data_IF_650086289510
#
_entry.id   IF_650086289510
#
_cell.length_a   1.000
_cell.length_b   1.000
_cell.length_c   1.000
_cell.angle_alpha   90.00
_cell.angle_beta   90.00
_cell.angle_gamma   90.00
#
_symmetry.space_group_name_H-M   'P 1'
#
loop_
_entity.id
_entity.type
_entity.pdbx_description
1 polymer ?
#
# COMPACT_ATOMS: atom_id res chain seq x y z
N UNK A 1 -9.23 7.72 -44.99
CA UNK A 1 -10.77 7.04 -45.87
C UNK A 1 -11.38 7.73 -44.92
N UNK A 2 -12.42 8.00 -45.67
CA UNK A 2 -13.94 7.93 -44.70
C UNK A 2 -14.44 6.84 -44.48
N UNK A 3 -15.37 6.98 -43.74
CA UNK A 3 -16.44 5.95 -43.32
C UNK A 3 -17.41 5.19 -44.36
N UNK A 4 -17.86 5.70 -45.02
CA UNK A 4 -18.43 5.06 -46.46
C UNK A 4 -17.26 4.38 -47.27
N UNK A 5 -15.92 4.45 -47.56
CA UNK A 5 -14.97 3.96 -48.05
C UNK A 5 -14.20 3.18 -47.22
N UNK A 6 -14.48 2.96 -46.22
CA UNK A 6 -14.09 1.51 -44.89
C UNK A 6 -15.26 0.41 -44.81
N UNK A 7 -16.51 1.22 -44.79
CA UNK A 7 -17.25 0.68 -44.95
C UNK A 7 -17.69 -0.51 -46.34
N UNK A 8 -17.45 0.12 -47.81
CA UNK A 8 -17.32 -0.59 -48.78
C UNK A 8 -15.88 -1.29 -49.36
N UNK A 9 -15.32 -0.92 -48.50
CA UNK A 9 -13.68 -1.91 -48.48
C UNK A 9 -13.89 -3.36 -47.92
N UNK A 10 -14.73 -2.87 -46.62
CA UNK A 10 -15.06 -4.22 -45.74
C UNK A 10 -15.73 -5.24 -46.10
N UNK A 11 -16.96 -4.69 -46.95
CA UNK A 11 -18.37 -5.03 -47.57
C UNK A 11 -17.41 -5.93 -49.11
N UNK A 12 -16.68 -5.87 -49.33
CA UNK A 12 -16.23 -6.16 -50.62
C UNK A 12 -15.20 -6.89 -50.27
N UNK A 13 -14.27 -7.00 -49.45
CA UNK A 13 -13.22 -7.43 -48.95
C UNK A 13 -13.96 -9.19 -48.26
N UNK A 14 -15.09 -8.71 -47.99
CA UNK A 14 -16.07 -10.01 -47.21
C UNK A 14 -17.00 -10.85 -48.20
N UNK A 15 -16.45 -10.29 -49.34
CA UNK A 15 -17.32 -11.37 -50.80
C UNK A 15 -18.71 -10.81 -50.69
N UNK A 16 -19.30 -9.89 -49.56
CA UNK A 16 -20.77 -9.83 -49.49
C UNK A 16 -21.33 -8.57 -50.43
N UNK A 17 -22.70 -8.63 -51.30
CA UNK A 17 -23.01 -7.62 -51.80
C UNK A 17 -24.04 -6.69 -50.41
N UNK A 18 -24.79 -5.76 -51.28
CA UNK A 18 -25.00 -4.80 -50.61
C UNK A 18 -26.57 -5.64 -49.65
N UNK A 19 -26.82 -6.15 -50.47
CA UNK A 19 -28.10 -6.78 -49.88
C UNK A 19 -28.23 -7.95 -48.78
N UNK A 20 -26.85 -8.88 -49.44
CA UNK A 20 -26.52 -9.44 -48.00
C UNK A 20 -25.97 -8.47 -46.85
N UNK A 21 -25.27 -7.73 -47.23
CA UNK A 21 -24.79 -6.76 -45.87
C UNK A 21 -26.22 -6.41 -45.11
N UNK A 22 -27.36 -6.07 -45.77
CA UNK A 22 -28.13 -5.35 -45.39
C UNK A 22 -29.37 -6.36 -44.58
N UNK A 23 -29.81 -7.84 -44.94
CA UNK A 23 -29.66 -8.52 -44.73
C UNK A 23 -29.39 -9.14 -43.39
N UNK A 24 -27.89 -8.95 -43.05
CA UNK A 24 -27.37 -9.62 -42.10
C UNK A 24 -27.43 -8.56 -41.06
N UNK A 25 -27.78 -7.02 -41.58
CA UNK A 25 -27.89 -6.33 -40.72
C UNK A 25 -29.62 -5.53 -40.18
N UNK A 26 -30.95 -6.58 -40.58
CA UNK A 26 -31.28 -6.10 -40.44
C UNK A 26 -32.17 -5.16 -40.99
N UNK A 27 -31.88 -4.21 -41.75
CA UNK A 27 -31.68 -3.48 -42.45
C UNK A 27 -32.52 -3.64 -43.85
N UNK A 28 -32.67 -2.63 -44.45
CA UNK A 28 -33.10 -2.20 -46.21
C UNK A 28 -31.61 -1.86 -46.91
N UNK A 29 -31.87 -2.25 -48.21
CA UNK A 29 -30.72 -2.43 -49.33
C UNK A 29 -30.66 -0.94 -49.60
N UNK A 30 -31.28 0.12 -49.52
CA UNK A 30 -31.32 1.27 -49.74
C UNK A 30 -30.94 2.04 -48.80
N UNK A 31 -30.52 1.78 -46.97
CA UNK A 31 -30.05 1.96 -45.85
C UNK A 31 -28.62 1.43 -46.01
N UNK A 32 -28.01 0.99 -46.28
CA UNK A 32 -26.65 0.14 -46.66
C UNK A 32 -25.91 1.62 -48.06
N UNK A 33 -26.82 1.33 -49.31
CA UNK A 33 -26.72 2.00 -50.26
C UNK A 33 -26.36 3.88 -49.66
N UNK A 34 -27.12 4.21 -48.71
CA UNK A 34 -26.76 5.88 -48.11
C UNK A 34 -25.55 5.80 -47.35
N UNK A 35 -25.12 4.35 -46.58
CA UNK A 35 -23.74 4.29 -46.07
C UNK A 35 -22.71 4.35 -46.54
N UNK A 36 -22.73 3.84 -47.86
CA UNK A 36 -21.42 3.61 -48.84
C UNK A 36 -21.68 4.80 -49.56
N UNK A 37 -22.19 5.27 -49.60
CA UNK A 37 -22.61 6.69 -50.47
C UNK A 37 -22.24 7.79 -49.79
N UNK A 38 -21.78 7.75 -48.19
CA UNK A 38 -21.85 8.90 -47.70
C UNK A 38 -23.23 9.75 -47.08
N UNK A 39 -24.51 9.66 -47.34
CA UNK A 39 -24.81 10.47 -47.13
C UNK A 39 -25.84 10.52 -46.02
N UNK A 40 -26.03 9.13 -45.59
CA UNK A 40 -25.97 8.73 -44.25
C UNK A 40 -25.29 8.15 -42.86
N UNK A 41 -25.03 8.57 -41.96
CA UNK A 41 -24.68 7.99 -40.91
C UNK A 41 -25.65 6.55 -40.44
N UNK A 42 -24.88 5.57 -39.82
CA UNK A 42 -25.74 4.30 -39.33
C UNK A 42 -25.67 4.80 -37.88
N UNK A 43 -26.79 4.42 -37.28
CA UNK A 43 -27.12 4.45 -35.45
C UNK A 43 -26.01 3.54 -35.17
N UNK A 44 -25.94 4.24 -34.01
CA UNK A 44 -24.65 3.51 -32.87
C UNK A 44 -25.01 2.01 -32.42
N UNK A 45 -26.33 1.57 -32.79
CA UNK A 45 -26.44 -0.20 -32.35
C UNK A 45 -26.10 -0.81 -33.80
N UNK A 46 -26.38 -0.10 -35.20
CA UNK A 46 -25.70 -0.70 -36.22
C UNK A 46 -24.43 -0.35 -36.58
N UNK A 47 -23.87 0.32 -36.03
CA UNK A 47 -22.23 0.76 -35.85
C UNK A 47 -21.62 -0.39 -35.29
N UNK A 48 -22.45 -1.01 -33.80
CA UNK A 48 -21.52 -2.30 -33.16
C UNK A 48 -21.99 -3.16 -33.77
N UNK A 49 -22.88 -3.15 -34.27
CA UNK A 49 -23.71 -4.56 -35.27
C UNK A 49 -22.14 -4.71 -36.35
N UNK A 50 -21.51 -3.63 -37.17
CA UNK A 50 -20.97 -3.17 -38.49
C UNK A 50 -19.64 -3.90 -37.68
N UNK A 51 -19.29 -3.52 -36.60
CA UNK A 51 -17.77 -3.65 -35.74
C UNK A 51 -17.82 -5.27 -35.31
N UNK A 52 -18.71 -5.68 -35.07
CA UNK A 52 -18.96 -7.44 -34.52
C UNK A 52 -18.48 -7.73 -36.05
N UNK A 53 -19.81 -7.64 -37.14
CA UNK A 53 -19.37 -8.48 -38.28
C UNK A 53 -18.38 -8.42 -39.25
N UNK A 54 -17.57 -7.62 -38.75
CA UNK A 54 -16.51 -7.02 -39.78
C UNK A 54 -14.81 -7.49 -38.96
N UNK A 55 -15.60 -7.85 -38.01
CA UNK A 55 -14.49 -7.84 -36.72
C UNK A 55 -13.68 -6.76 -36.58
N UNK A 56 -13.98 -5.43 -36.26
CA UNK A 56 -13.06 -3.68 -36.34
C UNK A 56 -13.94 -3.08 -35.21
N UNK A 57 -12.95 -2.33 -34.24
CA UNK A 57 -13.20 -1.55 -33.73
C UNK A 57 -14.06 -0.47 -33.97
N UNK A 58 -14.93 0.11 -33.53
CA UNK A 58 -16.31 1.40 -33.45
C UNK A 58 -15.38 2.80 -34.12
N UNK A 59 -14.34 2.87 -33.30
CA UNK A 59 -13.45 3.43 -33.75
C UNK A 59 -12.81 4.04 -35.17
N UNK A 60 -12.39 2.49 -35.74
CA UNK A 60 -11.69 2.26 -36.48
C UNK A 60 -12.73 3.05 -37.82
N UNK A 61 -13.53 2.31 -37.75
CA UNK A 61 -15.05 2.47 -38.47
C UNK A 61 -14.85 3.91 -38.29
N UNK A 62 -15.13 4.68 -37.38
CA UNK A 62 -16.17 5.95 -37.70
C UNK A 62 -14.54 7.26 -37.41
N UNK A 63 -13.62 7.11 -37.29
CA UNK A 63 -12.42 8.03 -36.93
C UNK A 63 -11.45 7.81 -38.32
N UNK A 64 -11.63 9.03 -39.84
CA UNK A 64 -11.28 9.37 -40.63
C UNK A 64 -9.52 8.89 -40.88
N UNK A 65 -8.95 8.88 -39.57
CA UNK A 65 -7.11 9.09 -39.31
C UNK A 65 -6.68 7.68 -39.35
N UNK A 66 -7.30 6.43 -39.30
CA UNK A 66 -6.90 5.40 -38.50
C UNK A 66 -6.45 4.49 -39.93
N UNK A 67 -5.34 3.86 -40.16
CA UNK A 67 -5.13 2.94 -41.04
C UNK A 67 -5.76 1.42 -40.62
N UNK A 68 -5.79 0.99 -41.65
CA UNK A 68 -6.57 -0.54 -41.52
C UNK A 68 -5.76 -1.21 -40.20
N UNK A 69 -6.25 -1.84 -39.24
CA UNK A 69 -5.46 -2.85 -38.14
C UNK A 69 -5.48 -4.35 -38.91
N UNK A 70 -3.93 -4.43 -39.17
CA UNK A 70 -3.63 -5.71 -39.74
C UNK A 70 -4.01 -7.16 -38.74
N UNK A 71 -5.36 -6.76 -37.88
CA UNK A 71 -5.82 -7.89 -36.87
C UNK A 71 -7.21 -7.33 -36.63
N UNK A 72 -8.37 -8.21 -36.98
CA UNK A 72 -9.56 -8.23 -36.45
C UNK A 72 -10.10 -8.23 -35.06
N UNK A 73 -10.56 -7.45 -34.32
CA UNK A 73 -10.93 -7.13 -33.43
C UNK A 73 -12.20 -8.67 -32.84
N UNK A 74 -11.52 -10.01 -32.85
CA UNK A 74 -12.18 -11.17 -32.39
C UNK A 74 -12.26 -11.30 -31.08
N UNK A 75 -13.78 -11.26 -30.80
CA UNK A 75 -14.01 -11.77 -29.29
C UNK A 75 -13.63 -12.77 -28.21
N UNK A 76 -13.83 -12.88 -27.39
CA UNK A 76 -13.78 -13.75 -25.78
C UNK A 76 -13.75 -15.48 -26.36
N UNK A 77 -12.37 -15.89 -26.16
CA UNK A 77 -12.19 -17.25 -26.20
C UNK A 77 -10.31 -17.02 -26.18
N UNK A 78 -10.10 -17.65 -25.54
CA UNK A 78 -8.27 -18.24 -25.55
C UNK A 78 -7.67 -16.62 -25.61
N UNK A 79 -7.29 -16.28 -24.53
CA UNK A 79 -5.86 -15.53 -24.84
C UNK A 79 -4.95 -16.09 -25.29
N UNK A 80 -4.61 -16.47 -26.63
CA UNK A 80 -3.21 -16.87 -26.89
C UNK A 80 -2.08 -16.27 -26.62
N UNK A 81 -1.21 -17.38 -25.76
CA UNK A 81 0.15 -17.04 -25.08
C UNK A 81 0.72 -15.68 -25.67
N UNK A 82 0.86 -15.71 -26.77
CA UNK A 82 1.40 -14.31 -27.45
C UNK A 82 0.71 -13.20 -27.59
N UNK A 83 -0.83 -13.02 -27.55
CA UNK A 83 -1.32 -11.87 -26.59
C UNK A 83 -1.17 -12.00 -25.42
N UNK A 84 -1.52 -12.46 -24.77
CA UNK A 84 -1.25 -12.27 -23.22
C UNK A 84 0.52 -11.87 -22.92
N UNK A 85 1.36 -12.62 -23.91
CA UNK A 85 2.66 -11.81 -24.05
C UNK A 85 2.76 -10.68 -24.35
N UNK A 86 2.49 -9.76 -24.78
CA UNK A 86 2.36 -8.77 -25.81
C UNK A 86 1.52 -7.74 -24.99
N UNK A 87 0.83 -7.84 -24.42
CA UNK A 87 -0.25 -7.09 -23.62
C UNK A 87 0.25 -7.42 -21.92
N UNK A 88 1.21 -8.04 -21.46
CA UNK A 88 2.03 -8.39 -20.29
C UNK A 88 2.90 -7.43 -20.62
N UNK A 89 3.75 -7.33 -22.02
CA UNK A 89 4.52 -6.72 -22.34
C UNK A 89 4.58 -4.82 -22.64
N UNK A 90 3.22 -5.01 -22.61
CA UNK A 90 2.80 -3.34 -23.05
C UNK A 90 2.55 -3.21 -21.25
N UNK A 91 1.70 -3.74 -20.80
CA UNK A 91 1.57 -3.75 -19.46
C UNK A 91 2.77 -3.33 -18.68
N UNK A 92 4.03 -4.24 -18.48
CA UNK A 92 5.09 -4.07 -18.23
C UNK A 92 5.80 -2.83 -18.03
N UNK A 93 5.87 -2.19 -19.07
CA UNK A 93 6.14 -1.24 -20.37
C UNK A 93 5.55 -0.14 -20.04
N UNK A 94 3.95 0.01 -19.48
CA UNK A 94 3.39 0.77 -18.63
C UNK A 94 3.34 0.87 -17.18
N UNK A 95 3.96 0.00 -16.53
CA UNK A 95 3.64 -0.36 -15.02
C UNK A 95 5.71 0.21 -14.91
N UNK A 96 6.37 0.09 -16.09
CA UNK A 96 7.59 0.43 -16.05
C UNK A 96 7.83 2.37 -16.23
N UNK A 97 6.92 2.98 -16.98
CA UNK A 97 6.99 4.16 -16.79
C UNK A 97 6.31 4.65 -15.71
N UNK A 98 5.77 4.16 -14.93
CA UNK A 98 5.19 4.53 -13.40
C UNK A 98 5.97 4.00 -12.53
N UNK A 99 7.11 2.82 -12.87
CA UNK A 99 7.92 2.37 -11.21
C UNK A 99 9.09 2.70 -11.87
N UNK A 100 9.37 4.59 -12.16
CA UNK A 100 10.52 4.64 -12.45
C UNK A 100 12.02 5.51 -11.92
N UNK A 101 11.56 5.92 -10.72
CA UNK A 101 12.63 6.59 -9.51
C UNK A 101 12.64 5.39 -8.24
N UNK A 102 13.46 4.60 -8.61
CA UNK A 102 14.53 4.51 -7.77
C UNK A 102 15.66 5.13 -7.29
N UNK A 103 15.23 6.35 -6.25
CA UNK A 103 16.12 7.31 -5.66
C UNK A 103 17.28 6.52 -4.95
N UNK A 104 18.07 6.83 -5.22
CA UNK A 104 19.49 6.29 -4.65
C UNK A 104 20.78 6.86 -4.05
N UNK A 105 20.93 7.27 -2.86
CA UNK A 105 22.13 8.79 -2.90
C UNK A 105 22.95 8.04 -1.45
N UNK A 106 24.04 7.94 -1.46
CA UNK A 106 24.66 7.62 -0.62
C UNK A 106 25.33 8.81 0.00
N UNK A 107 25.82 9.30 0.74
CA UNK A 107 27.04 10.41 1.20
C UNK A 107 28.15 10.18 0.89
N UNK A 108 29.60 10.98 1.03
CA UNK A 108 30.67 10.79 0.66
C UNK A 108 31.43 10.65 1.62
N UNK A 109 30.82 11.41 2.89
CA UNK A 109 31.53 11.01 4.19
C UNK A 109 31.22 9.48 4.61
N UNK A 110 32.43 8.64 5.12
CA UNK A 110 32.04 7.61 5.41
C UNK A 110 32.82 7.32 6.72
N UNK A 111 31.72 6.69 7.76
CA UNK A 111 32.34 6.77 9.24
C UNK A 111 32.22 4.86 9.60
N UNK A 112 33.29 4.79 10.01
CA UNK A 112 32.96 2.98 10.53
C UNK A 112 32.84 2.41 9.02
N UNK A 113 33.04 3.03 7.58
CA UNK A 113 33.41 2.07 6.79
C UNK A 113 31.57 2.38 5.83
N UNK A 114 30.62 2.42 6.53
CA UNK A 114 29.34 3.15 5.94
C UNK A 114 29.17 4.83 5.96
N UNK A 115 28.13 4.83 4.62
CA UNK A 115 28.32 6.08 4.37
C UNK A 115 27.33 6.75 5.75
N UNK A 116 27.57 8.36 5.89
CA UNK A 116 27.10 8.82 6.98
C UNK A 116 25.35 9.20 6.73
N UNK A 117 25.14 9.37 5.45
CA UNK A 117 23.65 9.45 5.27
C UNK A 117 23.43 8.27 4.05
N UNK A 118 22.37 7.03 4.02
CA UNK A 118 22.03 6.58 3.04
C UNK A 118 20.60 7.41 2.75
N UNK A 119 20.07 7.19 1.48
CA UNK A 119 18.49 7.48 0.91
C UNK A 119 18.49 6.68 -0.21
N UNK A 120 17.41 5.37 0.41
CA UNK A 120 17.12 4.77 -0.82
C UNK A 120 15.72 4.06 -0.94
N UNK A 121 14.93 5.10 -1.90
CA UNK A 121 13.77 4.65 -2.01
C UNK A 121 13.47 4.01 -3.36
N UNK A 122 12.34 3.35 -3.73
CA UNK A 122 11.86 2.47 -4.05
C UNK A 122 10.48 1.73 -4.30
N UNK A 123 9.99 1.94 -5.13
CA UNK A 123 8.26 1.39 -5.11
C UNK A 123 9.07 -0.36 -5.72
N UNK A 124 7.79 -0.93 -5.28
CA UNK A 124 7.40 -2.38 -5.15
C UNK A 124 7.54 -3.00 -6.33
N UNK A 125 8.69 -3.97 -6.85
CA UNK A 125 8.42 -4.36 -8.45
C UNK A 125 7.79 -6.20 -8.13
N UNK A 126 7.03 -6.26 -8.44
CA UNK A 126 6.10 -7.54 -8.80
C UNK A 126 5.44 -8.24 -7.04
N UNK A 127 5.12 -7.38 -5.91
CA UNK A 127 4.61 -7.52 -4.93
C UNK A 127 5.99 -8.15 -4.18
N UNK A 128 7.25 -8.32 -3.84
CA UNK A 128 8.10 -9.03 -3.59
C UNK A 128 9.14 -7.68 -3.00
N UNK A 129 8.95 -6.85 -2.15
CA UNK A 129 9.69 -6.10 -1.36
C UNK A 129 11.39 -6.51 -1.39
N UNK A 130 12.18 -6.66 -2.56
CA UNK A 130 13.42 -6.81 -2.93
C UNK A 130 14.57 -5.83 -1.13
N UNK A 131 14.86 -6.58 -0.91
CA UNK A 131 16.17 -6.48 0.27
C UNK A 131 17.12 -5.42 -0.25
N UNK A 132 17.12 -5.98 -1.79
CA UNK A 132 18.68 -5.08 -2.16
C UNK A 132 18.31 -4.05 -2.64
N UNK A 133 17.15 -3.01 -1.96
CA UNK A 133 17.04 -1.85 -2.32
C UNK A 133 16.73 -1.51 -0.66
N UNK A 134 17.56 -1.95 0.57
CA UNK A 134 18.11 -1.07 1.49
C UNK A 134 18.82 -0.62 1.79
N UNK A 135 18.85 0.90 2.41
CA UNK A 135 19.60 1.81 2.68
C UNK A 135 20.09 1.36 4.02
N UNK A 136 21.46 1.66 3.90
CA UNK A 136 22.70 1.39 5.15
C UNK A 136 23.50 2.18 5.54
N UNK A 137 23.20 3.14 6.14
CA UNK A 137 24.21 4.63 6.59
C UNK A 137 24.13 4.36 8.44
N UNK A 138 24.71 5.23 8.56
CA UNK A 138 24.79 6.16 10.25
C UNK A 138 23.18 6.77 10.00
N UNK A 139 22.99 7.73 8.97
CA UNK A 139 21.47 8.01 9.13
C UNK A 139 21.01 7.20 7.54
N UNK A 140 19.87 6.35 7.89
CA UNK A 140 19.18 5.63 6.63
C UNK A 140 18.16 5.80 6.85
N UNK A 141 17.61 6.55 5.36
CA UNK A 141 16.29 6.69 5.12
C UNK A 141 15.54 5.89 3.69
N UNK A 142 14.75 5.57 3.84
CA UNK A 142 14.09 4.53 2.96
C UNK A 142 13.10 3.67 3.25
N UNK A 143 12.28 2.92 2.03
CA UNK A 143 11.31 1.44 2.81
C UNK A 143 12.09 0.73 3.55
N UNK A 144 12.96 0.23 3.75
CA UNK A 144 13.86 -0.38 4.51
C UNK A 144 14.91 0.36 4.80
N UNK A 145 14.81 0.51 5.70
CA UNK A 145 16.34 1.16 6.89
C UNK A 145 16.90 0.38 7.67
N UNK A 146 18.07 0.29 7.99
CA UNK A 146 19.02 0.17 8.45
C UNK A 146 20.46 0.64 9.23
N UNK A 147 20.46 1.48 10.39
CA UNK A 147 21.43 2.30 10.62
C UNK A 147 21.05 2.59 12.45
N UNK A 148 21.77 3.83 12.34
CA UNK A 148 22.40 4.33 13.97
C UNK A 148 20.95 5.25 13.70
N UNK A 149 20.55 5.74 13.03
CA UNK A 149 19.29 6.68 13.33
C UNK A 149 18.68 5.77 11.30
N UNK A 150 17.37 4.96 11.90
CA UNK A 150 16.88 4.59 11.15
C UNK A 150 15.24 5.16 10.80
N UNK A 151 14.74 5.30 9.72
CA UNK A 151 13.52 6.14 8.94
C UNK A 151 13.22 5.14 7.92
N UNK A 152 11.93 4.82 7.97
CA UNK A 152 11.22 3.96 6.63
C UNK A 152 10.33 3.11 7.24
N UNK A 153 9.56 2.65 6.35
CA UNK A 153 8.18 1.56 6.66
C UNK A 153 9.08 0.23 7.51
N UNK A 154 9.99 -0.04 6.84
CA UNK A 154 10.92 -1.25 8.31
C UNK A 154 12.52 -0.76 8.15
N UNK A 155 12.47 -0.41 9.65
CA UNK A 155 13.47 0.20 10.32
C UNK A 155 14.00 -0.88 11.63
N UNK A 156 15.67 -0.53 11.34
CA UNK A 156 16.04 -1.56 12.33
C UNK A 156 17.59 -0.80 12.31
N UNK A 157 18.01 -0.06 14.01
CA UNK A 157 18.41 0.33 14.66
C UNK A 157 18.91 0.96 15.65
N UNK A 158 19.70 1.86 16.14
CA UNK A 158 19.22 2.47 17.45
C UNK A 158 18.23 3.23 17.92
N UNK A 159 18.27 4.67 16.87
CA UNK A 159 17.10 5.15 16.81
C UNK A 159 16.78 4.90 15.40
N UNK A 160 14.62 4.46 15.51
CA UNK A 160 14.56 3.69 14.78
C UNK A 160 12.81 4.65 14.74
N UNK A 161 12.29 5.32 13.61
CA UNK A 161 11.14 5.84 12.75
C UNK A 161 10.64 4.87 12.00
N UNK A 162 9.49 3.92 12.28
CA UNK A 162 8.59 3.58 10.98
C UNK A 162 7.60 2.92 11.40
N UNK A 163 6.79 2.31 10.59
CA UNK A 163 5.78 1.47 10.26
C UNK A 163 6.48 0.53 11.12
N UNK A 164 7.14 -1.03 10.69
CA UNK A 164 7.21 -1.86 11.57
C UNK A 164 9.21 -1.17 11.75
N UNK A 165 9.43 -0.86 13.52
CA UNK A 165 10.54 -0.66 13.85
C UNK A 165 11.27 -1.28 14.72
N UNK A 166 12.02 -1.91 14.53
CA UNK A 166 13.55 -2.52 15.42
C UNK A 166 14.17 -1.90 16.10
N UNK A 167 14.33 -1.34 17.23
CA UNK A 167 15.78 -0.68 17.58
C UNK A 167 15.78 -0.71 19.34
N UNK A 168 16.78 0.21 19.81
CA UNK A 168 17.32 0.08 21.30
C UNK A 168 15.99 1.69 21.62
N UNK A 169 15.72 2.63 20.68
CA UNK A 169 14.55 3.74 20.99
C UNK A 169 13.72 3.38 19.65
N UNK A 170 12.99 2.70 19.84
CA UNK A 170 11.38 2.86 18.50
C UNK A 170 10.61 3.49 18.37
N UNK A 171 10.39 4.19 17.30
CA UNK A 171 8.72 4.83 17.51
C UNK A 171 8.09 4.32 16.04
N UNK A 172 7.10 3.02 16.07
CA UNK A 172 6.22 3.49 15.31
C UNK A 172 4.60 2.52 15.42
N UNK A 173 3.93 2.39 14.27
CA UNK A 173 2.81 1.62 14.31
C UNK A 173 3.16 0.19 15.03
N UNK A 174 4.03 -0.79 14.75
CA UNK A 174 4.58 -1.63 15.65
C UNK A 174 5.88 -1.24 15.58
N UNK A 175 6.17 -1.35 17.35
CA UNK A 175 7.71 -0.65 17.49
C UNK A 175 8.10 -2.15 18.51
N UNK A 176 9.47 -2.37 18.27
CA UNK A 176 10.05 -3.03 19.62
C UNK A 176 11.41 -2.72 19.40
N UNK A 177 11.84 -2.88 20.41
CA UNK A 177 12.89 -2.12 21.58
C UNK A 177 13.06 -2.45 22.99
N UNK A 178 14.39 -1.52 23.25
CA UNK A 178 14.60 -1.55 24.66
C UNK A 178 13.46 -0.49 25.39
N UNK A 179 13.49 0.78 24.18
CA UNK A 179 12.48 1.13 24.51
C UNK A 179 11.57 1.77 22.93
N UNK A 180 10.19 1.00 23.57
CA UNK A 180 9.15 1.38 22.36
C UNK A 180 8.30 1.73 22.60
N UNK A 181 7.78 2.89 21.65
CA UNK A 181 6.47 3.42 21.76
C UNK A 181 6.19 3.22 20.14
N UNK A 182 4.40 2.81 20.45
CA UNK A 182 3.37 2.41 19.63
C UNK A 182 2.28 2.32 19.31
N UNK A 183 1.35 1.86 18.36
CA UNK A 183 0.53 1.41 18.43
C UNK A 183 0.39 0.12 19.15
N UNK A 184 1.21 -1.17 18.81
CA UNK A 184 1.69 -2.07 19.06
C UNK A 184 2.90 -2.32 19.60
N UNK A 185 3.27 -2.17 20.74
CA UNK A 185 4.99 -2.04 21.06
C UNK A 185 5.81 -3.19 22.11
N UNK A 186 6.43 -3.57 21.80
CA UNK A 186 6.95 -4.56 22.59
C UNK A 186 8.17 -4.52 22.87
N UNK A 187 8.86 -4.43 24.01
CA UNK A 187 10.40 -4.06 24.67
C UNK A 187 10.29 -4.17 26.20
N UNK A 188 11.74 -3.74 26.51
CA UNK A 188 11.61 -3.41 28.11
C UNK A 188 10.80 -2.54 28.63
N UNK A 189 10.97 -1.51 27.95
CA UNK A 189 10.28 -0.62 28.48
C UNK A 189 8.99 0.10 27.10
N UNK A 190 8.02 -1.04 27.38
CA UNK A 190 6.94 -0.49 26.31
C UNK A 190 5.65 0.27 26.47
N UNK A 191 5.53 1.04 25.75
CA UNK A 191 4.05 2.26 25.32
C UNK A 191 3.36 2.50 24.37
N UNK A 192 2.57 1.87 24.43
CA UNK A 192 1.78 2.30 23.51
C UNK A 192 -0.23 1.69 23.72
N UNK A 193 -0.67 1.42 22.55
CA UNK A 193 -2.21 1.18 22.90
C UNK A 193 -2.48 -0.22 23.28
N UNK A 194 -1.54 -1.02 22.69
CA UNK A 194 -1.22 -2.45 23.22
C UNK A 194 0.32 -2.63 23.42
N UNK A 195 0.72 -2.61 24.73
CA UNK A 195 1.96 -2.61 24.70
C UNK A 195 2.30 -4.29 25.36
N UNK A 196 3.45 -4.51 25.61
CA UNK A 196 3.94 -5.71 25.88
C UNK A 196 5.74 -5.98 26.67
N UNK A 197 6.05 -6.07 27.65
CA UNK A 197 7.34 -5.47 28.37
C UNK A 197 7.64 -6.02 29.40
N UNK A 198 8.84 -5.71 30.21
CA UNK A 198 8.79 -5.35 31.59
C UNK A 198 8.07 -4.28 32.17
N UNK A 199 8.09 -3.23 31.73
CA UNK A 199 7.61 -2.00 32.07
C UNK A 199 6.67 -1.66 30.78
N UNK A 200 5.11 -2.08 31.29
CA UNK A 200 4.27 -1.66 30.33
C UNK A 200 3.57 -0.43 30.12
N UNK A 201 2.79 0.41 29.53
CA UNK A 201 1.95 1.36 29.48
C UNK A 201 1.18 1.62 28.29
N UNK A 202 -0.14 1.79 28.49
CA UNK A 202 -1.40 1.82 27.28
C UNK A 202 -2.57 1.77 27.84
N UNK A 203 -3.81 1.29 26.79
CA UNK A 203 -4.72 1.16 26.60
C UNK A 203 -5.03 -0.12 27.11
N UNK A 204 -3.98 -1.49 26.78
CA UNK A 204 -3.95 -2.47 27.10
C UNK A 204 -2.44 -3.27 27.38
N UNK A 205 -2.12 -3.32 28.21
CA UNK A 205 -0.77 -3.52 28.83
C UNK A 205 -0.52 -5.00 29.28
N UNK A 206 0.50 -5.85 28.93
CA UNK A 206 0.96 -6.94 29.51
C UNK A 206 2.53 -6.77 30.28
N UNK A 207 2.62 -6.74 31.17
CA UNK A 207 4.48 -6.67 31.82
C UNK A 207 4.49 -7.46 33.08
N UNK A 208 6.12 -7.83 32.46
CA UNK A 208 7.11 -9.01 33.88
C UNK A 208 7.02 -8.10 35.17
N UNK A 209 6.75 -6.74 35.51
CA UNK A 209 7.42 -6.11 36.24
C UNK A 209 6.14 -5.34 37.11
N UNK A 210 5.68 -4.29 36.11
CA UNK A 210 4.56 -3.34 36.13
C UNK A 210 3.72 -2.83 34.91
N UNK A 211 2.42 -2.85 34.90
CA UNK A 211 1.75 -2.65 34.00
C UNK A 211 1.37 -1.72 34.38
N UNK A 212 0.54 -0.45 33.82
CA UNK A 212 -0.32 0.62 33.59
C UNK A 212 -1.08 0.99 32.66
N UNK A 213 -2.40 0.71 32.72
CA UNK A 213 -3.14 -0.02 31.19
C UNK A 213 -4.77 0.58 31.80
N UNK A 214 -5.36 0.67 30.90
CA UNK A 214 -7.08 0.29 31.42
C UNK A 214 -7.39 -1.51 31.60
N UNK A 215 -6.83 -2.30 30.56
CA UNK A 215 -6.35 -3.52 31.18
C UNK A 215 -5.43 -4.12 31.45
N UNK A 216 -4.81 -4.27 32.26
CA UNK A 216 -3.47 -4.24 32.70
C UNK A 216 -3.04 -6.37 33.37
N UNK A 217 -1.80 -6.35 33.03
CA UNK A 217 -1.32 -7.88 33.71
C UNK A 217 0.11 -7.78 33.69
N UNK A 218 0.53 -7.84 35.20
CA UNK A 218 1.51 -8.09 35.62
C UNK A 218 1.61 -7.96 37.30
N UNK A 219 2.55 -8.11 37.57
CA UNK A 219 2.56 -8.80 38.81
C UNK A 219 2.58 -7.19 40.37
N UNK A 220 2.91 -6.55 39.39
CA UNK A 220 2.42 -5.12 39.94
C UNK A 220 1.70 -4.25 39.39
N UNK A 221 0.09 -4.29 38.87
CA UNK A 221 -0.80 -3.51 38.11
C UNK A 221 -1.68 -2.72 38.47
N UNK A 222 -1.90 -1.84 37.20
CA UNK A 222 -2.51 -0.44 37.89
C UNK A 222 -3.73 -0.38 36.49
N UNK A 223 -5.24 -0.11 36.87
CA UNK A 223 -6.32 -0.01 35.80
C UNK A 223 -7.11 -0.35 36.11
N UNK A 224 -8.39 -0.03 35.31
CA UNK A 224 -9.74 -0.59 35.41
C UNK A 224 -9.77 -2.04 35.74
N UNK A 225 -9.27 -2.68 34.68
CA UNK A 225 -9.53 -4.49 34.82
C UNK A 225 -7.54 -4.82 34.55
N UNK A 226 -7.33 -4.68 36.16
CA UNK A 226 -6.29 -5.21 36.49
C UNK A 226 -6.08 -6.20 36.98
N UNK A 227 -5.30 -7.26 36.55
CA UNK A 227 -4.92 -8.94 37.21
C UNK A 227 -3.31 -8.77 37.37
N UNK A 228 -2.75 -9.25 38.89
CA UNK A 228 -1.57 -8.96 39.23
C UNK A 228 -1.46 -9.81 40.90
N UNK A 229 -0.61 -9.59 41.95
CA UNK A 229 -0.35 -9.68 42.88
C UNK A 229 -0.79 -8.93 43.61
N UNK A 230 -0.25 -7.23 42.98
CA UNK A 230 -0.40 -5.97 43.67
C UNK A 230 -1.08 -5.34 42.67
N UNK A 231 -2.36 -5.03 42.77
CA UNK A 231 -3.52 -4.42 41.93
C UNK A 231 -4.17 -2.68 42.85
N UNK A 232 -4.10 -2.08 41.87
CA UNK A 232 -4.66 -0.56 42.04
C UNK A 232 -5.45 -0.81 40.67
N UNK A 233 -6.72 -0.25 41.42
CA UNK A 233 -7.84 -0.08 40.70
C UNK A 233 -8.34 0.73 40.04
N UNK A 234 -8.80 1.32 38.97
CA UNK A 234 -9.42 2.54 38.86
C UNK A 234 -10.83 2.86 39.18
N UNK A 235 -11.02 3.31 40.40
CA UNK A 235 -12.50 3.15 40.91
C UNK A 235 -12.69 4.95 40.75
N UNK A 236 -13.27 6.32 41.69
CA UNK A 236 -14.24 7.54 41.31
C UNK A 236 -13.15 8.18 40.86
N UNK A 237 -11.70 7.90 40.50
CA UNK A 237 -10.69 8.56 40.03
C UNK A 237 -9.30 8.43 40.66
N UNK A 238 -8.06 8.09 40.21
CA UNK A 238 -7.15 7.68 40.90
C UNK A 238 -6.40 9.02 40.82
N UNK A 239 -5.83 9.20 41.74
CA UNK A 239 -4.73 10.46 41.54
C UNK A 239 -2.80 10.46 41.53
N UNK A 240 -2.58 11.49 40.53
CA UNK A 240 -1.74 11.07 40.42
C UNK A 240 -0.47 10.54 41.61
N UNK A 241 -0.50 11.55 42.93
CA UNK A 241 0.00 10.77 44.19
C UNK A 241 -0.29 9.14 44.59
N UNK A 242 -1.16 9.14 44.73
CA UNK A 242 -2.04 8.10 44.97
C UNK A 242 -0.96 6.87 43.97
N UNK A 243 -1.05 6.80 42.80
CA UNK A 243 -0.35 6.26 42.06
C UNK A 243 1.09 6.23 42.23
N UNK A 244 1.32 7.30 42.37
CA UNK A 244 2.98 7.56 42.99
C UNK A 244 3.25 6.58 43.92
N UNK A 245 2.27 6.79 45.09
CA UNK A 245 2.78 5.68 46.03
C UNK A 245 3.04 4.81 46.20
N UNK A 246 1.44 4.27 45.77
CA UNK A 246 1.61 2.76 45.43
C UNK A 246 2.74 2.08 44.57
N UNK A 247 3.20 2.99 43.55
CA UNK A 247 4.54 2.29 42.38
C UNK A 247 6.04 2.22 43.46
N UNK A 248 5.96 3.42 44.59
CA UNK A 248 6.97 3.44 45.23
C UNK A 248 7.00 2.24 46.75
N UNK A 249 5.58 2.01 47.02
CA UNK A 249 5.52 1.08 48.25
C UNK A 249 6.50 -0.39 47.55
N UNK A 250 5.94 -1.04 46.20
CA UNK A 250 6.34 -1.88 46.05
C UNK A 250 7.48 -1.86 44.78
N UNK A 251 8.21 -0.98 44.50
CA UNK A 251 9.39 -0.90 44.03
C UNK A 251 10.08 0.34 44.48
N UNK A 252 10.78 0.56 45.55
CA UNK A 252 11.34 1.58 46.15
C UNK A 252 12.47 1.94 45.00
N UNK A 253 12.96 1.32 44.86
CA UNK A 253 14.69 1.88 43.94
C UNK A 253 14.04 1.99 42.45
N UNK A 254 12.67 2.43 42.00
CA UNK A 254 12.17 2.91 40.51
C UNK A 254 12.80 4.23 40.28
N UNK A 255 13.09 4.10 38.90
CA UNK A 255 14.07 5.07 38.32
C UNK A 255 13.22 6.74 37.82
N UNK A 256 13.47 7.51 38.98
CA UNK A 256 12.47 9.18 39.05
C UNK A 256 11.79 8.99 37.93
N UNK A 257 12.57 9.19 36.24
CA UNK A 257 11.67 9.46 35.80
C UNK A 257 10.75 8.86 34.83
N UNK A 258 10.63 7.15 35.24
CA UNK A 258 10.08 6.00 34.70
C UNK A 258 8.84 6.03 35.84
N UNK A 259 9.32 6.36 36.82
CA UNK A 259 7.91 7.37 37.82
C UNK A 259 7.22 7.85 37.53
N UNK A 260 7.71 8.95 36.86
CA UNK A 260 7.16 10.09 36.73
C UNK A 260 5.91 9.89 35.35
N UNK A 261 6.76 8.99 34.66
CA UNK A 261 5.91 8.91 33.17
C UNK A 261 4.65 7.38 33.96
N UNK A 262 5.00 7.13 34.73
CA UNK A 262 3.98 5.76 34.87
C UNK A 262 3.13 6.71 35.79
N UNK A 263 3.55 7.10 36.69
CA UNK A 263 2.48 8.11 37.29
C UNK A 263 1.50 9.09 36.47
N UNK A 264 1.92 9.89 35.85
CA UNK A 264 1.14 10.23 34.75
C UNK A 264 0.36 9.31 33.42
N UNK A 265 0.54 8.17 33.50
CA UNK A 265 -0.05 7.89 32.06
C UNK A 265 -1.55 7.25 33.37
N UNK A 266 -0.55 6.59 34.50
CA UNK A 266 -1.65 5.94 35.83
C UNK A 266 -2.66 6.82 35.91
N UNK A 267 -2.50 8.61 35.72
CA UNK A 267 -3.70 9.52 36.41
C UNK A 267 -4.33 10.05 35.18
N UNK A 268 -4.08 10.12 34.14
CA UNK A 268 -4.65 10.84 32.90
C UNK A 268 -5.39 9.49 32.17
N UNK A 269 -5.52 8.54 32.03
CA UNK A 269 -5.78 7.42 31.59
C UNK A 269 -7.28 7.39 32.51
N UNK A 270 -8.29 7.97 32.05
CA UNK A 270 -9.74 7.63 32.17
C UNK A 270 -10.28 7.27 31.19
#
# INVERSE_FOLDING_TARGET
>A
MTFSEKLTGLRRKSGMSQEQLADRLGVTRQSVSKWEGGTAMPELVKLISLSELFGVSVDYLVKDWMEEPDNPCGGSGEISSKQADRLEKKVDELTNYVKGRVYRYDSKTRIFGLPLVSIRFGFVRNGKLSMDNTAKGIIAIGNCAIGVVAIGIVGVGLFTFGVLAMGMLSLGIVAGGLAAFGVAALGYLALGVSAVGVYAGGVAAIAAKIAVAVSSVAPTAVGEFASGSHVLLWGDGLTAPEVQTFLLEHHPDLWRPLLRLLTEIGAHIK
#
